data_IF_488473701829
#
_entry.id   IF_488473701829
#
_cell.length_a   1.000
_cell.length_b   1.000
_cell.length_c   1.000
_cell.angle_alpha   90.00
_cell.angle_beta   90.00
_cell.angle_gamma   90.00
#
_symmetry.space_group_name_H-M   'P 1'
#
loop_
_entity.id
_entity.type
_entity.pdbx_description
1 polymer ?
#
# COMPACT_ATOMS: atom_id res chain seq x y z
N UNK A 1 2.60 25.33 -9.87
CA UNK A 1 3.05 24.33 -9.55
C UNK A 1 1.42 22.99 -9.66
N UNK A 2 0.56 23.72 -9.22
CA UNK A 2 -0.71 23.26 -9.09
C UNK A 2 -1.41 23.52 -10.27
N UNK A 3 -0.99 24.27 -11.37
CA UNK A 3 -1.86 24.19 -12.36
C UNK A 3 -1.23 23.27 -13.50
N UNK A 4 -0.50 22.76 -13.44
CA UNK A 4 0.37 21.27 -13.94
C UNK A 4 0.00 20.17 -13.69
N UNK A 5 -1.44 20.21 -12.38
CA UNK A 5 -1.88 18.96 -12.06
C UNK A 5 -3.71 18.91 -12.74
N UNK A 6 -3.64 20.20 -13.00
CA UNK A 6 -4.56 20.19 -14.21
C UNK A 6 -4.68 19.71 -15.14
N UNK A 7 -3.38 20.05 -16.01
CA UNK A 7 -2.87 19.62 -17.70
C UNK A 7 -2.69 18.20 -17.67
N UNK A 8 -3.60 17.56 -17.45
CA UNK A 8 -3.63 15.82 -17.48
C UNK A 8 -4.23 15.38 -19.07
N UNK A 9 -3.17 14.48 -19.10
CA UNK A 9 -4.44 14.13 -20.63
C UNK A 9 -5.80 13.11 -20.54
N UNK A 10 -6.14 13.00 -21.46
CA UNK A 10 -7.58 12.31 -21.06
C UNK A 10 -7.15 10.78 -20.71
N UNK A 11 -6.53 10.14 -20.28
CA UNK A 11 -6.00 8.89 -20.46
C UNK A 11 -6.01 8.89 -18.87
N UNK A 12 -4.56 10.24 -18.32
CA UNK A 12 -4.47 10.26 -17.14
C UNK A 12 -5.58 10.40 -15.99
N UNK A 13 -6.21 11.28 -16.49
CA UNK A 13 -8.04 11.51 -16.12
C UNK A 13 -8.31 10.20 -16.04
N UNK A 14 -8.61 9.46 -16.69
CA UNK A 14 -8.89 8.10 -16.57
C UNK A 14 -8.79 7.25 -15.69
N UNK A 15 -7.43 7.19 -15.77
CA UNK A 15 -6.97 6.19 -14.98
C UNK A 15 -6.99 6.71 -13.38
N UNK A 16 -7.24 8.19 -12.75
CA UNK A 16 -7.25 8.82 -11.74
C UNK A 16 -9.18 8.09 -11.34
N UNK A 17 -9.94 8.86 -12.54
CA UNK A 17 -10.89 8.10 -11.78
C UNK A 17 -11.33 6.60 -11.59
N UNK A 18 -10.36 5.65 -12.41
CA UNK A 18 -10.32 4.10 -12.08
C UNK A 18 -9.47 3.99 -10.80
N UNK A 19 -8.38 4.52 -10.52
CA UNK A 19 -8.45 4.34 -9.06
C UNK A 19 -8.77 4.79 -8.05
N UNK A 20 -9.57 5.92 -8.46
CA UNK A 20 -10.77 6.37 -7.13
C UNK A 20 -11.47 5.77 -6.84
N UNK A 21 -12.50 5.25 -8.43
CA UNK A 21 -13.29 3.54 -8.18
C UNK A 21 -12.71 2.72 -7.10
N UNK A 22 -11.58 2.69 -7.67
CA UNK A 22 -11.03 0.58 -6.70
C UNK A 22 -11.34 1.47 -5.28
N UNK A 23 -10.55 2.46 -4.92
CA UNK A 23 -10.64 2.99 -3.07
C UNK A 23 -11.89 2.54 -3.02
N UNK A 24 -13.42 3.46 -3.78
CA UNK A 24 -14.21 3.41 -3.07
C UNK A 24 -14.62 2.18 -2.90
N UNK A 25 -14.81 1.12 -3.82
CA UNK A 25 -15.13 -0.04 -3.93
C UNK A 25 -14.37 -0.69 -2.25
N UNK A 26 -13.33 -0.37 -2.48
CA UNK A 26 -12.44 -0.70 -1.17
C UNK A 26 -13.11 -0.49 0.73
N UNK A 27 -13.38 0.88 0.12
CA UNK A 27 -14.04 1.64 1.28
C UNK A 27 -15.78 0.75 2.02
N UNK A 28 -16.08 0.76 0.68
CA UNK A 28 -17.58 -0.06 1.16
C UNK A 28 -17.45 -1.54 1.46
N UNK A 29 -16.18 -2.18 0.99
CA UNK A 29 -15.97 -3.28 1.10
C UNK A 29 -15.48 -3.42 3.02
N UNK A 30 -14.86 -2.11 3.35
CA UNK A 30 -14.17 -2.34 4.49
C UNK A 30 -15.41 -1.56 5.59
N UNK A 31 -16.22 -1.30 5.05
CA UNK A 31 -17.33 -0.56 6.00
C UNK A 31 -17.91 -1.82 6.51
N UNK A 32 -18.41 -2.63 5.40
CA UNK A 32 -19.62 -3.84 5.52
C UNK A 32 -18.38 -4.83 6.88
N UNK A 33 -17.21 -4.94 6.02
CA UNK A 33 -16.33 -5.68 7.35
C UNK A 33 -16.42 -4.91 8.80
N UNK A 34 -16.10 -4.09 9.25
CA UNK A 34 -16.17 -3.30 10.13
C UNK A 34 -17.95 -3.39 11.20
N UNK A 35 -18.94 -3.65 10.58
CA UNK A 35 -20.07 -4.16 10.97
C UNK A 35 -20.35 -5.19 11.46
N UNK A 36 -20.13 -6.53 10.54
CA UNK A 36 -20.33 -7.41 10.25
C UNK A 36 -19.42 -8.59 10.89
N UNK A 37 -17.99 -7.64 11.11
CA UNK A 37 -16.95 -8.10 11.87
C UNK A 37 -15.80 -8.94 10.37
N UNK A 38 -14.87 -9.66 11.33
CA UNK A 38 -13.86 -10.35 10.54
C UNK A 38 -14.70 -11.70 9.90
N UNK A 39 -15.93 -11.87 9.83
CA UNK A 39 -16.40 -13.06 9.62
C UNK A 39 -16.66 -13.09 7.96
N UNK A 40 -16.78 -11.78 7.19
CA UNK A 40 -16.58 -11.47 6.05
C UNK A 40 -15.53 -12.18 5.38
N UNK A 41 -14.79 -12.57 5.37
CA UNK A 41 -13.05 -12.25 5.02
C UNK A 41 -12.88 -14.00 4.38
N UNK A 42 -14.07 -14.80 5.04
CA UNK A 42 -13.84 -16.12 5.36
C UNK A 42 -12.59 -16.92 6.20
N UNK A 43 -12.23 -16.40 7.09
CA UNK A 43 -11.07 -16.69 8.13
C UNK A 43 -11.47 -17.87 8.92
N UNK A 44 -11.24 -18.95 9.44
CA UNK A 44 -11.83 -19.97 9.92
C UNK A 44 -10.72 -19.88 11.70
N UNK A 45 -11.03 -20.57 11.92
CA UNK A 45 -10.65 -21.02 13.70
C UNK A 45 -8.91 -21.68 13.30
N UNK A 46 -9.00 -22.38 12.25
CA UNK A 46 -7.75 -23.43 11.70
C UNK A 46 -7.08 -22.21 10.79
N UNK A 47 -7.99 -21.26 10.27
CA UNK A 47 -6.62 -20.72 8.94
C UNK A 47 -7.46 -18.84 9.41
N UNK A 48 -6.57 -18.14 10.59
CA UNK A 48 -6.83 -16.79 11.27
C UNK A 48 -5.82 -16.06 10.88
N UNK A 49 -5.11 -16.46 9.40
CA UNK A 49 -4.10 -15.00 9.26
C UNK A 49 -4.48 -15.32 7.28
N UNK A 50 -5.52 -14.58 6.60
CA UNK A 50 -5.84 -14.90 5.66
C UNK A 50 -5.09 -13.88 4.48
N UNK A 51 -5.96 -13.12 3.96
CA UNK A 51 -5.59 -12.25 3.35
C UNK A 51 -4.96 -10.76 3.93
N UNK A 52 -5.16 -10.14 4.56
CA UNK A 52 -4.38 -9.01 5.38
C UNK A 52 -3.23 -9.44 5.71
N UNK A 53 -2.99 -10.50 6.58
CA UNK A 53 -0.97 -11.01 6.63
C UNK A 53 -0.90 -11.06 6.11
N UNK A 54 -0.73 -12.21 4.65
CA UNK A 54 -0.39 -12.83 3.83
C UNK A 54 0.16 -11.43 3.10
N UNK A 55 -0.51 -10.69 2.78
CA UNK A 55 -0.30 -9.42 1.84
C UNK A 55 0.50 -8.08 2.78
N UNK A 56 0.30 -8.08 4.06
CA UNK A 56 1.40 -7.58 5.09
C UNK A 56 2.49 -7.62 4.72
N UNK A 57 2.73 -9.50 5.15
CA UNK A 57 4.25 -9.92 4.89
C UNK A 57 4.80 -9.27 3.23
N UNK A 58 3.95 -9.61 2.58
CA UNK A 58 4.58 -9.36 0.98
C UNK A 58 4.74 -7.71 0.96
N UNK A 59 4.00 -6.92 1.89
CA UNK A 59 4.75 -5.79 1.15
C UNK A 59 5.76 -5.18 1.95
N UNK A 60 6.25 -5.90 3.39
CA UNK A 60 7.26 -5.94 4.06
C UNK A 60 8.43 -5.90 3.49
N UNK A 61 8.64 -7.41 2.34
CA UNK A 61 9.27 -7.44 1.51
C UNK A 61 9.42 -6.45 0.42
N UNK A 62 8.39 -6.14 -0.30
CA UNK A 62 8.62 -4.79 -1.16
C UNK A 62 9.65 -3.79 -0.54
N UNK A 63 8.62 -3.75 0.64
CA UNK A 63 9.79 -2.26 1.32
C UNK A 63 11.18 -2.59 1.61
N UNK A 64 11.34 -3.49 2.43
CA UNK A 64 12.79 -4.02 2.45
C UNK A 64 14.38 -3.74 0.83
N UNK A 65 13.50 -4.44 -0.15
CA UNK A 65 13.47 -4.45 -1.19
C UNK A 65 13.68 -3.01 -1.87
N UNK A 66 13.26 -2.29 -1.17
CA UNK A 66 13.19 -0.57 -1.52
C UNK A 66 14.44 -0.27 -0.91
N UNK A 67 15.03 -0.26 0.20
CA UNK A 67 15.98 -0.53 1.31
C UNK A 67 17.16 -0.66 0.61
N UNK A 68 16.91 -1.83 0.16
CA UNK A 68 18.21 -2.43 -0.41
C UNK A 68 18.95 -1.98 -1.84
N UNK A 69 18.16 -0.71 -2.49
CA UNK A 69 18.66 0.16 -3.49
C UNK A 69 19.13 1.66 -2.95
N UNK A 70 18.58 1.62 -1.81
CA UNK A 70 18.98 3.12 -1.31
C UNK A 70 20.11 2.66 -0.33
N UNK A 71 20.89 1.87 0.17
CA UNK A 71 21.73 1.58 1.08
C UNK A 71 23.30 1.93 0.41
N UNK A 72 22.75 1.47 -0.96
CA UNK A 72 24.90 1.86 -1.14
C UNK A 72 24.89 3.48 -1.70
N UNK A 73 23.79 3.99 -1.78
CA UNK A 73 23.89 5.49 -2.04
C UNK A 73 24.42 6.10 -1.05
N UNK A 74 23.76 5.77 0.63
CA UNK A 74 23.79 6.76 1.68
C UNK A 74 24.90 5.43 2.38
N UNK A 75 25.61 4.54 2.57
CA UNK A 75 26.58 4.55 2.82
C UNK A 75 28.12 4.00 2.23
N UNK A 76 27.79 4.05 0.80
CA UNK A 76 28.78 3.66 0.38
C UNK A 76 29.17 5.25 -1.11
N UNK A 77 28.35 5.80 -0.73
CA UNK A 77 28.64 6.82 -1.50
C UNK A 77 28.03 6.94 -3.22
N UNK A 78 27.59 5.68 -3.59
CA UNK A 78 27.41 4.99 -4.70
C UNK A 78 26.12 5.92 -5.78
N UNK A 79 26.52 6.90 -6.07
CA UNK A 79 25.64 8.10 -7.16
C UNK A 79 25.21 7.35 -8.04
N UNK A 80 25.37 6.49 -9.07
CA UNK A 80 25.01 6.62 -9.71
C UNK A 80 23.55 5.61 -9.52
N UNK A 81 23.02 5.59 -8.64
CA UNK A 81 21.76 4.70 -7.85
C UNK A 81 20.69 6.03 -7.55
N UNK A 82 21.27 7.44 -7.61
CA UNK A 82 20.65 8.63 -6.67
C UNK A 82 19.12 8.56 -7.45
N UNK A 83 18.91 8.25 -8.74
CA UNK A 83 17.41 8.41 -9.16
C UNK A 83 16.38 7.35 -8.95
N UNK A 84 17.41 5.96 -8.56
CA UNK A 84 16.51 5.30 -8.53
C UNK A 84 15.49 5.23 -6.47
N UNK A 85 17.07 5.96 -5.94
CA UNK A 85 17.08 6.04 -4.51
C UNK A 85 15.23 6.90 -4.36
N UNK A 86 15.39 7.72 -4.89
CA UNK A 86 13.61 8.60 -4.91
C UNK A 86 12.73 7.87 -4.96
N UNK A 87 12.49 7.21 -5.98
CA UNK A 87 11.87 6.11 -6.45
C UNK A 87 11.66 5.21 -5.56
N UNK A 88 12.61 4.72 -5.10
CA UNK A 88 12.70 3.35 -3.83
C UNK A 88 11.83 3.83 -2.64
N UNK A 89 12.20 4.80 -2.27
CA UNK A 89 12.11 6.13 -1.12
C UNK A 89 10.11 5.97 -0.83
N UNK A 90 9.64 6.57 -2.43
CA UNK A 90 8.36 6.66 -2.35
C UNK A 90 7.80 5.26 -2.38
N UNK A 91 8.29 4.47 -2.85
CA UNK A 91 7.89 3.00 -2.70
C UNK A 91 7.67 2.21 -1.50
N UNK A 92 8.78 2.31 -0.56
CA UNK A 92 9.00 2.29 0.77
C UNK A 92 7.78 2.69 1.63
N UNK A 93 7.58 4.43 1.30
CA UNK A 93 6.58 4.94 2.27
C UNK A 93 5.15 4.63 1.94
N UNK A 94 4.93 4.20 0.72
CA UNK A 94 3.74 3.68 0.41
C UNK A 94 3.10 2.29 0.87
N UNK A 95 4.54 1.57 0.92
CA UNK A 95 4.29 0.04 1.29
C UNK A 95 4.29 0.31 2.45
N UNK A 96 4.78 0.78 3.14
CA UNK A 96 4.86 0.87 4.49
C UNK A 96 3.50 1.05 5.57
N UNK A 97 3.07 2.05 4.72
CA UNK A 97 1.39 2.65 4.58
C UNK A 97 0.67 1.40 4.62
N UNK A 98 0.41 0.53 3.93
CA UNK A 98 -0.37 -0.37 3.12
C UNK A 98 -0.07 -1.43 4.63
N UNK A 99 1.45 -1.84 4.86
CA UNK A 99 1.69 -2.84 5.92
C UNK A 99 0.65 -2.01 7.51
N UNK A 100 0.55 -1.29 7.78
CA UNK A 100 0.05 -0.52 9.04
C UNK A 100 -1.88 -0.88 8.65
N UNK A 101 -1.99 -0.44 7.29
CA UNK A 101 -3.75 -0.29 6.99
C UNK A 101 -4.10 -2.02 7.23
N UNK A 102 -3.12 -2.63 6.81
CA UNK A 102 -3.31 -4.27 7.12
C UNK A 102 -3.47 -4.82 8.00
N UNK A 103 -2.74 -4.61 8.93
CA UNK A 103 -2.74 -4.80 10.31
C UNK A 103 -3.59 -4.39 11.06
N UNK A 104 -4.32 -3.16 10.74
CA UNK A 104 -5.23 -2.23 11.86
C UNK A 104 -6.68 -2.35 11.23
N UNK A 105 -6.46 -3.18 10.02
CA UNK A 105 -8.03 -3.65 9.27
C UNK A 105 -8.18 -5.05 10.19
N UNK A 106 -7.05 -5.75 10.06
CA UNK A 106 -7.10 -7.17 10.40
C UNK A 106 -7.44 -7.47 11.80
N UNK A 107 -7.38 -6.56 12.64
CA UNK A 107 -7.40 -6.53 14.15
C UNK A 107 -9.12 -6.58 14.69
N UNK A 108 -9.79 -6.06 13.30
CA UNK A 108 -11.01 -6.50 13.45
C UNK A 108 -11.69 -5.86 14.69
N UNK A 109 -11.56 -5.17 15.52
CA UNK A 109 -12.37 -4.80 17.11
C UNK A 109 -11.77 -3.44 17.05
N UNK A 110 -12.26 -2.43 16.35
CA UNK A 110 -11.64 -1.05 16.59
C UNK A 110 -12.82 -0.98 17.90
N UNK A 111 -11.76 -0.61 19.38
CA UNK A 111 -11.90 -0.04 20.56
C UNK A 111 -11.13 0.57 20.84
#
# INVERSE_FOLDING_TARGET
>A
MLESVTKGSRRYWGLLGFLGLVIVVGLVAYSRQWVKGLTITGMSRDVTWGLYISQFTFLVGVAASAVMVVLPYYLHNYKAFGKMVILGEFLAVSAVLMCILFVVVDLGQPK
#
